data_IF_408881319133
#
_entry.id   IF_408881319133
#
_cell.length_a   1.000
_cell.length_b   1.000
_cell.length_c   1.000
_cell.angle_alpha   90.00
_cell.angle_beta   90.00
_cell.angle_gamma   90.00
#
_symmetry.space_group_name_H-M   'P 1'
#
loop_
_entity.id
_entity.type
_entity.pdbx_description
1 polymer ?
#
# COMPACT_ATOMS: atom_id res chain seq x y z
N UNK A 1 -11.88 -18.56 -2.17
CA UNK A 1 -11.29 -17.94 -3.10
C UNK A 1 -11.00 -16.87 -2.72
N UNK A 2 -9.85 -16.84 -1.99
CA UNK A 2 -9.96 -14.87 -1.80
C UNK A 2 -9.71 -13.92 -3.22
N UNK A 3 -10.61 -12.94 -3.44
CA UNK A 3 -10.49 -12.22 -4.97
C UNK A 3 -9.39 -11.31 -4.94
N UNK A 4 -8.64 -10.93 -5.19
CA UNK A 4 -7.64 -9.86 -5.39
C UNK A 4 -8.39 -8.86 -6.07
N UNK A 5 -7.50 -7.90 -5.26
CA UNK A 5 -7.81 -6.11 -5.04
C UNK A 5 -8.78 -6.01 -3.74
N UNK A 6 -8.46 -6.52 -2.82
CA UNK A 6 -8.05 -5.90 -1.18
C UNK A 6 -6.58 -5.84 -0.88
N UNK A 7 -6.69 -4.14 -0.58
CA UNK A 7 -5.50 -3.61 0.01
C UNK A 7 -5.37 -3.20 0.89
N UNK A 8 -3.79 -3.13 2.30
CA UNK A 8 -3.92 -3.33 3.43
C UNK A 8 -3.11 -1.71 3.21
N UNK A 9 -3.44 -0.55 4.02
CA UNK A 9 -2.47 0.40 3.44
C UNK A 9 -1.98 1.03 4.88
N UNK A 10 -0.81 1.47 4.98
CA UNK A 10 0.35 2.47 6.05
C UNK A 10 0.68 3.58 5.95
N UNK A 11 0.80 4.26 6.99
CA UNK A 11 2.10 5.31 6.69
C UNK A 11 3.35 5.00 7.16
N UNK A 12 4.31 4.30 6.21
CA UNK A 12 5.70 5.01 6.88
C UNK A 12 6.59 5.55 7.14
N UNK A 13 6.75 5.94 8.24
CA UNK A 13 7.41 7.08 8.77
C UNK A 13 8.90 6.98 8.37
N UNK A 14 9.31 7.83 8.07
CA UNK A 14 11.02 7.82 7.75
C UNK A 14 11.76 8.10 9.15
N UNK A 15 11.73 9.88 9.16
CA UNK A 15 11.89 11.05 10.33
C UNK A 15 10.97 11.60 10.64
N UNK A 16 10.56 12.79 11.51
CA UNK A 16 9.73 13.07 12.10
C UNK A 16 8.86 13.95 11.16
N UNK A 17 9.46 14.41 9.71
CA UNK A 17 8.60 15.06 8.80
C UNK A 17 8.31 14.54 7.63
N UNK A 18 8.79 13.23 7.31
CA UNK A 18 8.76 12.56 5.86
C UNK A 18 8.04 11.32 6.16
N UNK A 19 6.88 10.77 5.32
CA UNK A 19 6.35 9.25 5.32
C UNK A 19 5.97 8.96 3.51
N UNK A 20 6.35 7.91 3.61
CA UNK A 20 6.01 6.78 2.68
C UNK A 20 4.23 6.19 2.97
N UNK A 21 3.15 6.78 1.76
CA UNK A 21 2.28 5.73 1.86
C UNK A 21 2.91 4.58 1.32
N UNK A 22 2.53 3.24 2.43
CA UNK A 22 2.55 1.72 1.73
C UNK A 22 1.26 1.09 1.23
N UNK A 23 1.12 0.23 -0.13
CA UNK A 23 -0.07 -0.31 0.17
C UNK A 23 -0.02 -1.44 -0.34
N UNK A 24 -0.15 -2.88 0.17
CA UNK A 24 0.03 -4.30 0.01
C UNK A 24 -1.01 -4.43 -0.35
N UNK A 25 -1.03 -5.25 -1.37
CA UNK A 25 -2.28 -6.35 -2.13
C UNK A 25 -2.49 -7.56 -1.15
N UNK A 26 -3.53 -8.34 -0.78
CA UNK A 26 -3.54 -8.90 0.44
C UNK A 26 -3.59 -10.43 -0.14
N UNK A 27 -3.62 -10.63 -1.28
CA UNK A 27 -3.14 -11.99 -1.77
C UNK A 27 -1.78 -12.31 -2.53
N UNK A 28 -1.76 -11.53 -3.20
CA UNK A 28 -0.37 -11.46 -4.24
C UNK A 28 0.66 -10.77 -3.74
N UNK A 29 0.42 -10.19 -2.34
CA UNK A 29 1.25 -9.11 -1.55
C UNK A 29 2.18 -8.22 -2.79
N UNK A 30 1.60 -7.78 -3.43
CA UNK A 30 1.94 -6.55 -4.62
C UNK A 30 2.23 -5.52 -3.85
N UNK A 31 3.18 -4.90 -3.72
CA UNK A 31 3.48 -3.62 -3.35
C UNK A 31 3.55 -2.43 -3.55
N UNK A 32 3.14 -0.97 -3.58
CA UNK A 32 2.87 -0.14 -4.34
C UNK A 32 3.02 1.09 -2.86
N UNK A 33 4.23 1.72 -3.34
CA UNK A 33 4.89 2.69 -2.22
C UNK A 33 4.41 4.65 -3.28
N UNK A 34 3.61 5.06 -2.05
CA UNK A 34 3.09 6.41 -2.59
C UNK A 34 4.03 7.23 -1.84
N UNK A 35 4.56 8.70 -3.02
CA UNK A 35 5.31 9.50 -1.91
C UNK A 35 4.33 10.54 -1.40
N UNK A 36 4.23 10.79 -0.22
CA UNK A 36 3.31 11.84 0.21
C UNK A 36 4.04 12.78 0.60
N UNK A 37 3.76 14.26 0.66
CA UNK A 37 4.53 15.32 1.11
C UNK A 37 4.34 15.92 2.55
N UNK A 38 3.19 15.14 2.90
CA UNK A 38 2.94 15.63 4.15
C UNK A 38 1.81 14.68 5.10
N UNK A 39 2.27 14.60 6.26
CA UNK A 39 0.92 13.70 6.82
C UNK A 39 -0.29 13.83 7.49
N UNK A 40 -0.70 14.75 6.98
CA UNK A 40 -2.27 15.31 7.03
C UNK A 40 -3.21 14.55 6.03
N UNK A 41 -4.00 14.70 6.61
CA UNK A 41 -5.75 13.85 5.66
C UNK A 41 -5.59 14.15 4.53
N UNK A 42 -5.66 15.44 3.94
CA UNK A 42 -6.20 16.12 3.11
C UNK A 42 -5.22 15.56 1.97
N UNK A 43 -3.44 15.70 2.04
CA UNK A 43 -2.37 15.05 1.37
C UNK A 43 -2.09 13.34 1.29
N UNK A 44 -2.59 12.47 2.31
CA UNK A 44 -2.52 11.45 2.26
C UNK A 44 -3.79 10.94 1.31
N UNK A 45 -5.31 11.43 1.18
CA UNK A 45 -5.97 11.08 0.49
C UNK A 45 -6.01 11.74 -0.56
N UNK A 46 -5.15 12.58 -1.10
CA UNK A 46 -5.03 13.23 -2.49
C UNK A 46 -4.00 12.19 -3.53
N UNK A 47 -2.71 11.72 -2.79
CA UNK A 47 -2.29 10.92 -3.13
C UNK A 47 -2.90 9.27 -3.42
N UNK A 48 -3.41 8.82 -2.51
CA UNK A 48 -3.90 8.04 -2.69
C UNK A 48 -5.20 7.86 -3.80
N UNK A 49 -5.90 8.47 -4.06
CA UNK A 49 -6.86 9.07 -5.00
C UNK A 49 -6.30 9.05 -6.52
N UNK A 50 -5.34 9.77 -6.18
CA UNK A 50 -4.45 9.56 -7.85
C UNK A 50 -3.28 8.49 -8.23
N UNK A 51 -3.31 7.97 -6.78
CA UNK A 51 -3.11 6.40 -7.04
C UNK A 51 -3.75 5.22 -7.84
N UNK A 52 -4.76 5.35 -7.25
CA UNK A 52 -5.95 4.30 -6.88
C UNK A 52 -6.43 4.25 -8.65
N UNK A 53 -6.69 5.92 -9.07
CA UNK A 53 -7.11 6.27 -10.71
C UNK A 53 -6.06 5.66 -11.62
N UNK A 54 -4.99 5.10 -10.90
CA UNK A 54 -3.85 3.94 -12.20
C UNK A 54 -4.03 2.83 -12.57
N UNK A 55 -4.74 2.27 -11.52
CA UNK A 55 -5.15 0.67 -11.55
C UNK A 55 -6.82 0.47 -12.36
N UNK A 56 -6.68 -0.81 -13.04
CA UNK A 56 -8.56 -1.00 -13.01
C UNK A 56 -9.29 -1.15 -11.61
N UNK A 57 -10.33 -0.85 -12.10
CA UNK A 57 -11.13 -0.61 -11.35
C UNK A 57 -11.33 -2.18 -10.29
N UNK A 58 -11.33 -3.31 -11.01
CA UNK A 58 -11.37 -4.24 -10.52
C UNK A 58 -10.46 -5.04 -9.62
N UNK A 59 -9.38 -4.23 -9.52
CA UNK A 59 -7.82 -4.45 -9.01
C UNK A 59 -7.88 -3.54 -7.46
N UNK A 60 -8.78 -2.91 -7.12
CA UNK A 60 -8.95 -1.94 -6.13
C UNK A 60 -10.26 -1.84 -5.71
N UNK A 61 -10.47 -2.98 -4.86
CA UNK A 61 -12.01 -2.94 -4.33
C UNK A 61 -12.42 -2.09 -3.16
N UNK A 62 -11.03 -2.72 -2.03
CA UNK A 62 -11.31 -1.98 -0.67
C UNK A 62 -10.10 -1.65 -0.16
N UNK A 63 -9.71 -0.75 0.68
CA UNK A 63 -8.60 -0.52 1.57
C UNK A 63 -8.42 -0.76 2.85
N UNK A 64 -8.31 -1.50 3.28
CA UNK A 64 -8.10 -1.67 4.98
C UNK A 64 -6.68 -0.56 5.34
N UNK A 65 -7.02 0.44 6.46
CA UNK A 65 -6.21 0.99 6.71
C UNK A 65 -6.20 1.41 8.59
N UNK A 66 -5.01 1.78 9.48
CA UNK A 66 -5.25 1.93 10.71
C UNK A 66 -6.43 3.06 11.52
N UNK A 67 -6.56 3.32 12.33
CA UNK A 67 -7.44 4.28 12.72
C UNK A 67 -7.05 5.64 12.62
N UNK A 68 -5.51 5.70 12.48
CA UNK A 68 -4.59 6.89 12.28
C UNK A 68 -5.37 8.32 11.66
N UNK A 69 -4.93 9.46 12.24
CA UNK A 69 -5.65 10.32 11.85
C UNK A 69 -5.25 11.10 10.49
N UNK A 70 -4.35 10.44 9.57
CA UNK A 70 -4.12 10.52 8.06
C UNK A 70 -5.49 9.62 7.15
N UNK A 71 -6.48 8.96 7.73
CA UNK A 71 -7.59 8.55 6.92
C UNK A 71 -8.67 9.36 7.55
N UNK A 72 -8.32 10.70 8.14
CA UNK A 72 -9.73 11.08 8.71
C UNK A 72 -11.15 11.28 7.03
N UNK A 73 -10.33 12.02 6.29
CA UNK A 73 -11.18 12.20 4.81
C UNK A 73 -11.20 11.07 4.39
N UNK A 74 -11.04 9.38 4.50
CA UNK A 74 -11.49 8.56 3.92
C UNK A 74 -12.99 8.19 2.79
N UNK A 75 -13.96 9.54 3.57
CA UNK A 75 -15.16 9.22 2.56
C UNK A 75 -15.23 9.88 1.42
N UNK A 76 -14.00 10.84 1.34
CA UNK A 76 -13.35 11.53 0.20
C UNK A 76 -12.75 11.11 -0.89
N UNK A 77 -11.98 9.97 -0.04
CA UNK A 77 -11.47 8.43 -1.17
C UNK A 77 -12.40 7.70 -1.68
N UNK A 78 -13.54 7.60 -0.51
CA UNK A 78 -14.12 6.07 -1.40
C UNK A 78 -15.40 6.86 -1.96
N UNK A 79 -15.81 8.33 -2.55
CA UNK A 79 -16.55 9.08 -3.09
C UNK A 79 -15.80 9.46 -4.76
N UNK A 80 -14.37 9.38 -4.82
CA UNK A 80 -13.77 9.68 -5.50
C UNK A 80 -13.47 8.65 -6.61
N UNK A 81 -12.93 6.94 -6.20
CA UNK A 81 -12.47 6.18 -6.59
C UNK A 81 -13.52 5.24 -6.17
N UNK A 82 -14.86 4.63 -5.91
CA UNK A 82 -15.67 3.81 -5.45
C UNK A 82 -15.22 2.92 -4.38
N UNK A 83 -14.35 2.68 -3.80
CA UNK A 83 -13.11 1.64 -2.97
C UNK A 83 -13.99 2.24 -1.41
N UNK A 84 -14.36 1.11 -1.38
CA UNK A 84 -14.75 1.09 0.12
C UNK A 84 -13.18 1.09 1.29
N UNK A 85 -13.44 2.25 2.23
CA UNK A 85 -12.62 2.11 3.53
C UNK A 85 -12.97 0.80 4.46
N UNK A 86 -11.95 0.40 5.10
CA UNK A 86 -12.12 -0.41 6.56
C UNK A 86 -11.00 -0.14 7.33
N UNK A 87 -11.36 0.41 8.77
CA UNK A 87 -10.19 0.62 9.61
C UNK A 87 -10.37 -0.98 10.05
N UNK A 88 -8.98 -1.31 10.84
CA UNK A 88 -8.83 -2.30 11.96
C UNK A 88 -9.41 -1.97 12.99
N UNK A 89 -9.54 -2.41 13.92
CA UNK A 89 -10.25 -2.60 15.18
C UNK A 89 -9.17 -2.43 16.30
N UNK A 90 -9.34 -1.74 17.38
CA UNK A 90 -8.26 -1.00 17.98
C UNK A 90 -7.69 -2.54 18.99
N UNK A 91 -6.33 -2.53 18.85
CA UNK A 91 -5.60 -4.17 19.43
C UNK A 91 -5.87 -4.98 18.60
N UNK A 92 -6.19 -5.15 17.64
CA UNK A 92 -5.82 -6.33 16.61
C UNK A 92 -4.82 -6.38 15.27
N UNK A 93 -3.78 -6.38 15.99
CA UNK A 93 -2.56 -6.14 14.95
C UNK A 93 -2.52 -6.98 13.94
N UNK A 94 -2.88 -8.40 13.82
CA UNK A 94 -3.01 -9.12 13.00
C UNK A 94 -3.98 -9.02 11.78
N UNK A 95 -4.73 -7.91 12.06
CA UNK A 95 -5.65 -7.75 10.40
C UNK A 95 -5.11 -7.02 9.74
N UNK A 96 -3.25 -6.76 9.91
CA UNK A 96 -2.42 -5.94 9.28
C UNK A 96 -1.23 -7.09 9.39
N UNK A 97 -1.17 -8.30 9.47
CA UNK A 97 -0.20 -9.10 9.10
C UNK A 97 0.67 -8.96 7.58
N UNK A 98 -0.11 -8.55 6.90
CA UNK A 98 0.78 -8.45 5.12
C UNK A 98 1.35 -7.29 5.52
N UNK A 99 0.56 -5.95 5.66
CA UNK A 99 1.84 -4.58 5.90
C UNK A 99 2.66 -4.58 6.81
N UNK A 100 2.66 -5.23 8.01
CA UNK A 100 3.83 -5.79 8.75
C UNK A 100 5.15 -6.07 8.31
N UNK A 101 5.01 -7.35 7.97
CA UNK A 101 5.39 -8.30 7.18
C UNK A 101 6.67 -7.04 6.18
N UNK A 102 6.04 -6.75 5.21
CA UNK A 102 6.35 -5.74 4.13
C UNK A 102 7.56 -4.60 4.54
N UNK A 103 6.76 -3.83 5.39
CA UNK A 103 7.42 -2.48 6.34
C UNK A 103 8.80 -3.32 6.55
N UNK A 104 8.71 -4.63 7.63
CA UNK A 104 9.96 -5.15 7.61
C UNK A 104 11.01 -4.97 6.75
N UNK A 105 10.40 -5.38 5.38
CA UNK A 105 11.48 -5.09 4.27
C UNK A 105 11.67 -3.81 3.90
N UNK A 106 10.69 -3.09 3.77
CA UNK A 106 11.21 -2.06 3.37
C UNK A 106 11.75 -1.14 4.34
N UNK A 107 12.07 -1.20 5.48
CA UNK A 107 13.28 -0.95 6.41
C UNK A 107 14.38 -1.34 6.05
N UNK A 108 14.96 -1.97 5.10
CA UNK A 108 16.16 -2.08 4.30
C UNK A 108 16.22 -1.19 3.39
N UNK A 109 15.63 -0.24 2.64
CA UNK A 109 15.79 0.48 1.96
C UNK A 109 15.45 1.86 2.71
N UNK A 110 14.66 2.05 3.94
CA UNK A 110 14.02 3.32 4.33
C UNK A 110 14.32 2.95 5.88
N UNK A 111 15.80 3.37 6.37
CA UNK A 111 15.71 3.32 7.46
C UNK A 111 15.23 3.63 8.90
N UNK A 112 14.42 3.70 10.08
CA UNK A 112 13.84 4.37 10.77
C UNK A 112 14.54 5.81 11.22
N UNK A 113 14.37 6.99 11.49
CA UNK A 113 15.09 8.13 11.70
C UNK A 113 15.96 9.01 10.42
N UNK A 114 15.82 8.25 9.16
CA UNK A 114 16.06 8.64 8.02
C UNK A 114 14.95 9.35 7.30
N UNK A 115 15.52 10.78 6.85
CA UNK A 115 14.47 11.15 5.81
C UNK A 115 14.12 10.77 4.36
N UNK A 116 13.29 10.50 4.39
CA UNK A 116 12.63 10.28 3.16
C UNK A 116 12.39 11.10 1.90
N UNK A 117 12.18 12.15 2.40
CA UNK A 117 11.93 13.37 1.93
C UNK A 117 12.64 13.37 0.36
N UNK A 118 14.11 13.12 0.08
CA UNK A 118 14.64 13.09 -1.30
C UNK A 118 14.35 11.96 -1.96
N UNK A 119 13.58 10.82 -1.54
CA UNK A 119 12.93 10.16 -2.18
C UNK A 119 11.64 10.31 -3.18
N UNK A 120 12.09 10.35 -4.65
CA UNK A 120 11.33 11.00 -5.91
C UNK A 120 10.00 9.56 -6.04
N UNK A 121 8.73 9.56 -6.57
CA UNK A 121 8.13 8.68 -7.06
C UNK A 121 8.84 7.59 -7.58
N UNK A 122 9.40 8.08 -8.76
CA UNK A 122 10.21 7.13 -9.52
C UNK A 122 10.73 5.90 -8.91
N UNK A 123 11.60 6.74 -7.83
CA UNK A 123 12.69 6.17 -6.93
C UNK A 123 11.70 4.67 -6.27
N UNK A 124 10.81 5.42 -5.63
CA UNK A 124 9.91 4.24 -4.49
C UNK A 124 9.20 3.27 -5.92
N UNK A 125 9.16 3.85 -7.02
CA UNK A 125 8.40 2.49 -7.77
C UNK A 125 9.79 1.48 -7.96
N UNK A 126 10.88 1.87 -8.36
CA UNK A 126 11.75 0.78 -8.59
C UNK A 126 12.15 0.07 -6.82
N UNK A 127 11.98 0.81 -6.15
CA UNK A 127 12.64 -0.26 -4.63
C UNK A 127 11.04 -1.34 -4.55
N UNK A 128 9.39 -0.58 -5.13
CA UNK A 128 8.63 -1.52 -4.77
C UNK A 128 8.58 -2.51 -6.09
N UNK A 129 9.24 -2.20 -7.04
CA UNK A 129 9.36 -3.26 -8.21
C UNK A 129 10.68 -4.33 -7.44
N UNK A 130 11.75 -3.88 -7.28
CA UNK A 130 12.70 -4.94 -6.25
C UNK A 130 11.82 -6.06 -5.45
N UNK A 131 10.85 -5.04 -4.46
CA UNK A 131 9.96 -6.21 -4.07
C UNK A 131 9.49 -7.60 -4.62
N UNK A 132 8.23 -6.52 -5.37
CA UNK A 132 7.63 -7.48 -6.23
C UNK A 132 8.30 -8.36 -7.27
N UNK A 133 9.35 -8.06 -7.63
CA UNK A 133 10.04 -9.07 -8.60
C UNK A 133 10.65 -10.25 -7.48
N UNK A 134 10.73 -10.35 -6.50
CA UNK A 134 11.68 -11.10 -5.38
C UNK A 134 10.31 -12.46 -5.01
N UNK A 135 10.87 -13.37 -5.43
CA UNK A 135 10.27 -14.79 -5.27
C UNK A 135 9.81 -14.92 -3.39
N UNK A 136 8.50 -15.46 -3.67
CA UNK A 136 8.09 -14.91 -1.77
C UNK A 136 7.64 -16.62 -1.82
N UNK A 137 8.38 -17.25 -0.18
CA UNK A 137 7.96 -19.23 -0.05
C UNK A 137 6.71 -19.05 0.45
N UNK A 138 5.51 -17.71 0.42
CA UNK A 138 4.13 -17.76 1.07
C UNK A 138 2.81 -17.81 -0.28
N UNK A 139 4.05 -17.54 -1.47
CA UNK A 139 3.57 -17.76 -2.71
C UNK A 139 4.07 -18.56 -3.87
N UNK A 140 4.67 -19.90 -2.87
CA UNK A 140 5.10 -20.77 -3.84
C UNK A 140 6.33 -20.55 -4.85
N UNK A 141 7.10 -19.95 -4.01
CA UNK A 141 8.16 -19.00 -4.64
C UNK A 141 7.75 -18.34 -6.01
N UNK A 142 6.66 -17.99 -6.41
CA UNK A 142 6.05 -17.05 -7.34
C UNK A 142 6.66 -16.29 -7.09
N UNK A 143 6.47 -14.58 -7.69
CA UNK A 143 7.01 -13.40 -7.20
C UNK A 143 5.77 -12.69 -7.29
N UNK A 144 5.17 -11.78 -6.46
CA UNK A 144 3.99 -10.59 -6.30
C UNK A 144 4.00 -10.20 -7.74
N UNK A 145 4.92 -9.78 -8.17
CA UNK A 145 4.53 -9.64 -9.90
C UNK A 145 3.99 -10.44 -10.92
N UNK A 146 4.32 -11.50 -10.85
CA UNK A 146 3.31 -12.53 -11.55
C UNK A 146 2.05 -12.98 -10.79
N UNK A 147 1.98 -13.06 -9.56
CA UNK A 147 0.61 -13.43 -8.85
C UNK A 147 -0.49 -12.56 -9.39
N UNK A 148 0.19 -11.01 -8.80
CA UNK A 148 -0.32 -9.57 -9.52
C UNK A 148 -1.24 -9.73 -10.77
N UNK A 149 -0.45 -10.30 -12.10
CA UNK A 149 -0.45 -10.27 -13.27
C UNK A 149 -1.68 -10.95 -13.49
N UNK A 150 -1.23 -12.50 -13.22
CA UNK A 150 -2.53 -13.39 -13.32
C UNK A 150 -4.19 -12.94 -12.96
N UNK A 151 -3.85 -12.34 -11.91
CA UNK A 151 -4.96 -11.93 -11.07
C UNK A 151 -5.87 -11.00 -12.21
N UNK A 152 -5.13 -9.97 -12.85
CA UNK A 152 -5.43 -9.08 -13.91
C UNK A 152 -6.32 -10.26 -15.04
N UNK A 153 -5.18 -10.71 -15.64
CA UNK A 153 -5.28 -11.78 -16.51
C UNK A 153 -7.11 -12.71 -16.83
N UNK A 154 -7.20 -12.98 -15.37
CA UNK A 154 -8.66 -14.06 -14.20
C UNK A 154 -9.39 -12.69 -14.61
N UNK A 155 -9.71 -11.16 -13.87
CA UNK A 155 -10.73 -10.51 -14.16
C UNK A 155 -10.98 -9.42 -15.61
N UNK A 156 -10.14 -10.21 -16.49
CA UNK A 156 -10.35 -9.31 -17.87
C UNK A 156 -10.97 -10.19 -19.04
#
# INVERSE_FOLDING_TARGET
>A
RAVPGHWEGDLLYGDANSQIATLVERQTRYVMLVKVARKDSQTVVNALIKHARKLPDELYKSLTWDRGKEMSEHKRFTLATDVQVYFCDPQHPWQRGSNENTNGLLRQYFPKGMSVANYSQAKLNAIARKLNERPRKTLNYQTPAERFAQSVALTS
#
